data_IF_256490950280
#
_entry.id   IF_256490950280
#
_cell.length_a   1.000
_cell.length_b   1.000
_cell.length_c   1.000
_cell.angle_alpha   90.00
_cell.angle_beta   90.00
_cell.angle_gamma   90.00
#
_symmetry.space_group_name_H-M   'P 1'
#
loop_
_entity.id
_entity.type
_entity.pdbx_description
1 polymer ?
2 water ?
#
# COMPACT_ATOMS: atom_id res chain seq x y z
N UNK A 9 -1.15 15.73 5.56
CA UNK A 9 -2.15 14.72 5.25
C UNK A 9 -2.31 14.54 3.76
N UNK A 10 -2.26 15.64 3.02
CA UNK A 10 -2.45 15.60 1.58
C UNK A 10 -1.34 14.80 0.89
N UNK A 11 -0.10 15.05 1.29
CA UNK A 11 1.01 14.32 0.70
C UNK A 11 0.99 12.84 1.09
N UNK A 12 0.63 12.54 2.34
CA UNK A 12 0.50 11.15 2.78
C UNK A 12 -0.53 10.43 1.91
N UNK A 13 -1.70 11.04 1.74
CA UNK A 13 -2.76 10.46 0.92
C UNK A 13 -2.32 10.26 -0.52
N UNK A 14 -1.62 11.23 -1.08
CA UNK A 14 -1.15 11.13 -2.46
C UNK A 14 -0.19 9.96 -2.62
N UNK A 15 0.78 9.86 -1.71
CA UNK A 15 1.73 8.76 -1.75
C UNK A 15 1.03 7.41 -1.62
N UNK A 16 0.03 7.32 -0.75
CA UNK A 16 -0.72 6.08 -0.58
C UNK A 16 -1.52 5.73 -1.82
N UNK A 17 -2.08 6.73 -2.48
CA UNK A 17 -2.86 6.48 -3.69
C UNK A 17 -1.97 5.99 -4.84
N UNK A 18 -0.80 6.62 -4.99
CA UNK A 18 0.16 6.16 -6.00
C UNK A 18 0.60 4.73 -5.67
N UNK A 19 0.91 4.48 -4.40
CA UNK A 19 1.26 3.14 -4.00
C UNK A 19 0.16 2.13 -4.37
N UNK A 20 -1.09 2.44 -4.05
CA UNK A 20 -2.17 1.50 -4.31
C UNK A 20 -2.33 1.23 -5.81
N UNK A 21 -2.17 2.26 -6.63
CA UNK A 21 -2.27 2.09 -8.08
C UNK A 21 -1.14 1.20 -8.61
N UNK A 22 0.09 1.46 -8.18
CA UNK A 22 1.22 0.63 -8.60
C UNK A 22 1.01 -0.81 -8.15
N UNK A 23 0.60 -1.00 -6.90
CA UNK A 23 0.38 -2.35 -6.39
C UNK A 23 -0.70 -3.07 -7.17
N UNK A 24 -1.73 -2.33 -7.57
CA UNK A 24 -2.84 -2.94 -8.30
C UNK A 24 -2.39 -3.40 -9.68
N UNK A 25 -1.60 -2.58 -10.36
CA UNK A 25 -1.06 -2.99 -11.66
C UNK A 25 -0.24 -4.27 -11.53
N UNK A 26 0.62 -4.34 -10.52
CA UNK A 26 1.44 -5.51 -10.30
C UNK A 26 0.59 -6.74 -9.96
N UNK A 27 -0.39 -6.56 -9.07
CA UNK A 27 -1.22 -7.69 -8.64
C UNK A 27 -2.08 -8.21 -9.80
N UNK A 28 -2.56 -7.31 -10.66
CA UNK A 28 -3.31 -7.73 -11.83
C UNK A 28 -2.44 -8.51 -12.81
N UNK A 29 -1.19 -8.10 -12.98
CA UNK A 29 -0.28 -8.82 -13.85
C UNK A 29 -0.06 -10.24 -13.35
N UNK A 30 0.15 -10.37 -12.04
CA UNK A 30 0.38 -11.67 -11.42
C UNK A 30 -0.87 -12.54 -11.52
N UNK A 31 -2.02 -11.97 -11.18
CA UNK A 31 -3.26 -12.75 -11.16
C UNK A 31 -3.71 -13.16 -12.55
N UNK A 32 -3.53 -12.26 -13.51
CA UNK A 32 -3.94 -12.56 -14.89
C UNK A 32 -2.87 -13.31 -15.66
N UNK A 33 -1.67 -13.41 -15.08
CA UNK A 33 -0.54 -14.05 -15.74
C UNK A 33 -0.23 -13.43 -17.09
N UNK A 34 -0.18 -12.09 -17.13
CA UNK A 34 0.16 -11.39 -18.34
C UNK A 34 0.64 -9.99 -18.04
N UNK A 35 1.17 -9.31 -19.04
CA UNK A 35 1.74 -7.98 -18.85
C UNK A 35 0.66 -6.92 -18.65
N UNK A 36 0.67 -6.28 -17.50
CA UNK A 36 -0.27 -5.22 -17.21
C UNK A 36 0.52 -3.96 -16.87
N UNK A 37 0.13 -2.86 -17.50
CA UNK A 37 0.89 -1.62 -17.39
C UNK A 37 0.15 -0.55 -16.62
N UNK A 38 0.89 0.46 -16.23
CA UNK A 38 0.34 1.65 -15.61
C UNK A 38 1.01 2.86 -16.27
N UNK A 39 0.21 3.85 -16.64
CA UNK A 39 0.70 4.96 -17.43
C UNK A 39 0.28 6.31 -16.83
N UNK A 40 1.24 7.22 -16.72
CA UNK A 40 0.97 8.61 -16.36
C UNK A 40 0.48 9.33 -17.62
N UNK A 41 -0.72 9.88 -17.55
CA UNK A 41 -1.34 10.47 -18.73
C UNK A 41 -0.85 11.87 -19.10
N UNK A 42 -0.24 12.57 -18.14
CA UNK A 42 0.16 13.96 -18.36
C UNK A 42 1.53 14.30 -17.77
N UNK A 43 2.42 14.82 -18.62
CA UNK A 43 3.69 15.44 -18.21
C UNK A 43 4.63 14.53 -17.42
N UNK A 44 4.48 13.23 -17.59
CA UNK A 44 5.27 12.24 -16.85
C UNK A 44 5.13 12.43 -15.34
N UNK A 45 4.03 13.01 -14.92
CA UNK A 45 3.77 13.29 -13.51
C UNK A 45 2.69 12.32 -13.08
N UNK A 46 3.06 11.37 -12.22
CA UNK A 46 2.18 10.28 -11.85
C UNK A 46 1.07 10.72 -10.89
N UNK A 47 1.06 12.00 -10.56
CA UNK A 47 -0.02 12.58 -9.80
C UNK A 47 -1.04 13.36 -10.62
N UNK A 48 -0.90 13.33 -11.94
CA UNK A 48 -1.79 14.11 -12.82
C UNK A 48 -2.70 13.23 -13.64
N UNK A 49 -2.87 11.98 -13.23
CA UNK A 49 -3.78 11.08 -13.91
C UNK A 49 -3.07 9.79 -14.29
N UNK A 50 -3.73 8.66 -14.02
CA UNK A 50 -3.16 7.34 -14.32
C UNK A 50 -4.19 6.42 -14.95
N UNK A 51 -3.71 5.52 -15.79
CA UNK A 51 -4.51 4.43 -16.33
C UNK A 51 -3.75 3.14 -16.13
N UNK A 52 -4.48 2.05 -15.87
CA UNK A 52 -3.91 0.73 -15.70
C UNK A 52 -4.57 -0.22 -16.67
N UNK A 53 -3.77 -1.03 -17.36
CA UNK A 53 -4.31 -2.04 -18.25
C UNK A 53 -3.31 -2.46 -19.29
N UNK A 54 -3.78 -3.07 -20.37
CA UNK A 54 -2.89 -3.52 -21.42
C UNK A 54 -2.43 -2.34 -22.28
N UNK A 55 -1.11 -2.16 -22.34
CA UNK A 55 -0.50 -1.08 -23.12
C UNK A 55 -0.25 -1.52 -24.56
N UNK A 56 -0.69 -0.71 -25.51
CA UNK A 56 -0.48 -1.00 -26.92
C UNK A 56 -0.38 0.29 -27.71
N UNK A 57 0.60 0.39 -28.60
CA UNK A 57 0.81 1.60 -29.40
C UNK A 57 0.81 2.86 -28.55
N UNK A 58 1.42 2.77 -27.38
CA UNK A 58 1.63 3.92 -26.52
C UNK A 58 0.47 4.33 -25.63
N UNK A 59 -0.60 3.55 -25.62
CA UNK A 59 -1.77 3.90 -24.81
C UNK A 59 -2.41 2.66 -24.21
N UNK A 60 -3.31 2.89 -23.24
CA UNK A 60 -4.10 1.82 -22.64
C UNK A 60 -5.55 2.03 -23.08
N UNK A 61 -5.98 1.24 -24.07
CA UNK A 61 -7.26 1.48 -24.73
C UNK A 61 -8.46 1.04 -23.90
N UNK A 62 -8.27 0.05 -23.03
CA UNK A 62 -9.39 -0.51 -22.27
C UNK A 62 -8.99 -0.58 -20.80
N UNK A 63 -8.94 0.57 -20.12
CA UNK A 63 -8.42 0.58 -18.75
C UNK A 63 -9.18 -0.31 -17.78
N UNK A 64 -8.41 -0.97 -16.90
CA UNK A 64 -8.94 -1.75 -15.80
C UNK A 64 -9.26 -0.85 -14.61
N UNK A 65 -8.53 0.26 -14.51
CA UNK A 65 -8.68 1.18 -13.39
C UNK A 65 -8.05 2.49 -13.78
N UNK A 66 -8.57 3.59 -13.25
CA UNK A 66 -8.05 4.93 -13.49
C UNK A 66 -7.87 5.66 -12.17
N UNK A 67 -6.98 6.65 -12.17
CA UNK A 67 -6.85 7.59 -11.06
C UNK A 67 -6.90 8.98 -11.67
N UNK A 68 -7.69 9.88 -11.09
CA UNK A 68 -7.97 11.18 -11.71
C UNK A 68 -6.88 12.21 -11.45
N UNK A 69 -5.91 11.87 -10.62
CA UNK A 69 -4.88 12.81 -10.22
C UNK A 69 -5.04 13.22 -8.78
N UNK A 70 -3.96 13.69 -8.16
CA UNK A 70 -4.04 14.23 -6.81
C UNK A 70 -4.90 15.49 -6.85
N UNK A 71 -5.60 15.78 -5.76
CA UNK A 71 -6.44 16.97 -5.69
C UNK A 71 -5.63 18.27 -5.82
N UNK A 72 -4.49 18.31 -5.15
CA UNK A 72 -3.64 19.50 -5.18
C UNK A 72 -2.69 19.50 -6.38
N UNK A 73 -2.77 20.55 -7.19
CA UNK A 73 -1.93 20.65 -8.38
C UNK A 73 -0.47 20.84 -8.02
N UNK A 74 -0.21 21.35 -6.81
CA UNK A 74 1.15 21.62 -6.35
C UNK A 74 1.92 20.38 -5.87
N UNK A 75 1.23 19.24 -5.81
CA UNK A 75 1.92 17.97 -5.59
C UNK A 75 2.39 17.42 -6.92
N UNK A 76 3.60 16.85 -6.93
CA UNK A 76 4.09 16.15 -8.11
C UNK A 76 4.60 14.78 -7.71
N UNK A 77 4.49 13.82 -8.62
CA UNK A 77 5.08 12.50 -8.38
C UNK A 77 5.85 12.14 -9.64
N UNK A 78 7.17 12.30 -9.60
CA UNK A 78 8.00 12.06 -10.78
C UNK A 78 9.00 10.97 -10.52
N UNK A 79 9.33 10.20 -11.54
CA UNK A 79 10.27 9.09 -11.42
C UNK A 79 11.67 9.54 -11.84
N UNK A 80 12.68 8.95 -11.21
CA UNK A 80 14.07 9.36 -11.44
C UNK A 80 14.50 9.38 -12.91
N UNK A 81 14.03 8.40 -13.68
CA UNK A 81 14.41 8.33 -15.10
C UNK A 81 13.31 8.89 -16.01
N UNK A 82 12.37 9.60 -15.41
CA UNK A 82 11.27 10.25 -16.12
C UNK A 82 10.41 9.27 -16.91
N UNK A 83 10.21 8.07 -16.38
CA UNK A 83 9.34 7.13 -17.08
C UNK A 83 7.90 7.62 -17.09
N UNK A 84 7.21 7.30 -18.18
CA UNK A 84 5.82 7.68 -18.39
C UNK A 84 4.90 6.49 -18.14
N UNK A 85 5.48 5.29 -18.16
CA UNK A 85 4.70 4.09 -17.88
C UNK A 85 5.61 3.03 -17.31
N UNK A 86 5.02 2.05 -16.65
CA UNK A 86 5.70 0.86 -16.17
C UNK A 86 4.88 -0.35 -16.56
N UNK A 87 5.55 -1.46 -16.84
CA UNK A 87 4.87 -2.69 -17.20
C UNK A 87 5.30 -3.79 -16.26
N UNK A 88 4.34 -4.35 -15.54
CA UNK A 88 4.57 -5.51 -14.69
C UNK A 88 4.30 -6.80 -15.44
N UNK A 89 5.08 -7.83 -15.16
CA UNK A 89 4.97 -9.12 -15.82
C UNK A 89 4.27 -10.14 -14.94
N UNK A 90 4.00 -11.32 -15.50
CA UNK A 90 3.31 -12.38 -14.78
C UNK A 90 4.01 -12.82 -13.49
N UNK A 91 5.32 -12.63 -13.42
CA UNK A 91 6.04 -13.04 -12.21
C UNK A 91 6.23 -11.89 -11.22
N UNK A 92 5.58 -10.77 -11.49
CA UNK A 92 5.60 -9.63 -10.60
C UNK A 92 6.74 -8.67 -10.80
N UNK A 93 7.62 -8.96 -11.75
CA UNK A 93 8.75 -8.08 -12.01
C UNK A 93 8.37 -7.03 -13.04
N UNK A 94 9.16 -5.96 -13.08
CA UNK A 94 9.01 -4.98 -14.15
C UNK A 94 9.78 -5.42 -15.38
N UNK A 95 9.28 -5.01 -16.54
CA UNK A 95 10.05 -5.15 -17.77
C UNK A 95 10.24 -3.74 -18.35
N UNK A 96 11.49 -3.27 -18.40
CA UNK A 96 12.74 -3.90 -17.94
C UNK A 96 12.81 -3.94 -16.42
N UNK A 97 13.57 -4.89 -15.84
CA UNK A 97 13.68 -5.03 -14.38
C UNK A 97 14.63 -4.01 -13.77
N UNK A 98 14.33 -2.74 -13.99
CA UNK A 98 15.18 -1.64 -13.56
C UNK A 98 14.61 -1.04 -12.27
N UNK A 99 15.48 -0.77 -11.30
CA UNK A 99 15.05 -0.12 -10.06
C UNK A 99 14.41 1.22 -10.36
N UNK A 100 13.24 1.47 -9.78
CA UNK A 100 12.55 2.74 -9.99
C UNK A 100 12.43 3.51 -8.69
N UNK A 101 12.46 4.84 -8.80
CA UNK A 101 12.35 5.71 -7.65
C UNK A 101 11.42 6.87 -7.95
N UNK A 102 10.30 6.95 -7.24
CA UNK A 102 9.38 8.08 -7.35
C UNK A 102 9.57 9.05 -6.20
N UNK A 103 9.60 10.34 -6.51
CA UNK A 103 9.61 11.37 -5.50
C UNK A 103 8.27 12.07 -5.51
N UNK A 104 7.59 12.07 -4.37
CA UNK A 104 6.33 12.77 -4.20
C UNK A 104 6.65 14.03 -3.42
N UNK A 105 6.50 15.18 -4.07
CA UNK A 105 6.90 16.46 -3.49
C UNK A 105 5.77 17.48 -3.47
N UNK A 106 5.86 18.40 -2.52
CA UNK A 106 4.98 19.56 -2.48
C UNK A 106 5.77 20.81 -2.92
N UNK A 107 5.17 21.58 -3.82
CA UNK A 107 5.75 22.85 -4.25
C UNK A 107 7.15 22.75 -4.85
N UNK A 108 7.45 21.62 -5.47
CA UNK A 108 8.74 21.44 -6.13
C UNK A 108 9.97 21.38 -5.24
N UNK A 109 9.77 21.15 -3.95
CA UNK A 109 10.89 21.05 -3.01
C UNK A 109 10.78 19.74 -2.28
N UNK A 110 11.90 19.22 -1.78
CA UNK A 110 11.91 17.90 -1.17
C UNK A 110 11.50 17.85 0.30
N UNK A 111 11.46 19.00 0.97
CA UNK A 111 11.05 19.04 2.38
C UNK A 111 9.65 18.45 2.53
N UNK A 112 9.52 17.50 3.45
CA UNK A 112 8.26 16.80 3.66
C UNK A 112 7.89 15.81 2.58
N UNK A 113 8.78 15.60 1.62
CA UNK A 113 8.48 14.73 0.51
C UNK A 113 8.63 13.26 0.84
N UNK A 114 8.16 12.39 -0.05
CA UNK A 114 8.22 10.96 0.18
C UNK A 114 8.84 10.24 -1.01
N UNK A 115 9.41 9.07 -0.74
CA UNK A 115 10.02 8.23 -1.76
C UNK A 115 9.25 6.93 -1.87
N UNK A 116 8.93 6.55 -3.11
CA UNK A 116 8.33 5.26 -3.38
C UNK A 116 9.28 4.53 -4.32
N UNK A 117 9.76 3.38 -3.88
CA UNK A 117 10.77 2.62 -4.61
C UNK A 117 10.17 1.35 -5.20
N UNK A 118 10.73 0.91 -6.33
CA UNK A 118 10.42 -0.41 -6.87
C UNK A 118 11.72 -1.14 -7.14
N UNK A 119 11.88 -2.31 -6.53
CA UNK A 119 13.12 -3.05 -6.62
C UNK A 119 13.21 -3.80 -7.94
N UNK A 120 14.38 -4.40 -8.18
CA UNK A 120 14.60 -5.21 -9.36
C UNK A 120 13.68 -6.43 -9.41
N UNK A 121 13.14 -6.84 -8.27
CA UNK A 121 12.23 -7.96 -8.22
C UNK A 121 10.78 -7.50 -8.43
N UNK A 122 10.58 -6.19 -8.49
CA UNK A 122 9.25 -5.64 -8.68
C UNK A 122 8.55 -5.26 -7.39
N UNK A 123 9.28 -5.33 -6.28
CA UNK A 123 8.71 -5.00 -4.96
C UNK A 123 8.54 -3.50 -4.79
N UNK A 124 7.30 -3.08 -4.52
CA UNK A 124 6.93 -1.68 -4.39
C UNK A 124 6.89 -1.29 -2.92
N UNK A 125 7.61 -0.24 -2.54
CA UNK A 125 7.69 0.17 -1.15
C UNK A 125 7.58 1.68 -0.98
N UNK A 126 6.59 2.13 -0.22
CA UNK A 126 6.54 3.53 0.18
C UNK A 126 7.46 3.68 1.39
N UNK A 127 8.56 4.39 1.20
CA UNK A 127 9.60 4.50 2.21
C UNK A 127 9.16 5.42 3.34
N UNK A 128 9.73 5.22 4.54
CA UNK A 128 9.29 6.02 5.68
C UNK A 128 9.61 7.49 5.48
N UNK A 129 8.90 8.36 6.19
CA UNK A 129 9.10 9.81 6.02
C UNK A 129 10.49 10.27 6.47
N UNK A 130 11.19 9.43 7.22
CA UNK A 130 12.58 9.67 7.60
C UNK A 130 13.53 9.54 6.40
N UNK A 131 13.00 9.12 5.26
CA UNK A 131 13.75 9.12 4.00
C UNK A 131 13.10 10.12 3.06
N UNK A 132 13.66 11.32 2.99
CA UNK A 132 13.16 12.33 2.08
C UNK A 132 13.78 12.11 0.71
N UNK A 133 13.05 12.46 -0.35
CA UNK A 133 13.63 12.26 -1.69
C UNK A 133 14.87 13.12 -1.86
N UNK A 134 15.80 12.64 -2.67
CA UNK A 134 17.03 13.37 -2.92
C UNK A 134 16.76 14.51 -3.90
N UNK A 135 15.70 14.37 -4.67
CA UNK A 135 15.31 15.33 -5.68
C UNK A 135 13.83 15.14 -5.94
N UNK A 136 13.17 16.16 -6.49
CA UNK A 136 11.79 15.99 -6.96
C UNK A 136 11.73 15.53 -8.41
N UNK A 137 12.90 15.44 -9.05
CA UNK A 137 13.03 14.97 -10.43
C UNK A 137 12.22 15.82 -11.37
N UNK B 11 -14.58 -4.81 -1.99
CA UNK B 11 -13.61 -5.78 -1.47
C UNK B 11 -12.21 -5.29 -1.73
N UNK B 12 -11.95 -4.88 -2.97
CA UNK B 12 -10.66 -4.35 -3.35
C UNK B 12 -10.30 -3.13 -2.51
N UNK B 13 -11.23 -2.21 -2.40
CA UNK B 13 -11.05 -1.01 -1.60
C UNK B 13 -10.80 -1.34 -0.14
N UNK B 14 -11.56 -2.29 0.38
CA UNK B 14 -11.41 -2.69 1.78
C UNK B 14 -10.00 -3.23 2.02
N UNK B 15 -9.56 -4.13 1.15
CA UNK B 15 -8.22 -4.69 1.30
C UNK B 15 -7.17 -3.59 1.21
N UNK B 16 -7.34 -2.65 0.28
CA UNK B 16 -6.39 -1.57 0.13
C UNK B 16 -6.39 -0.65 1.33
N UNK B 17 -7.55 -0.40 1.92
CA UNK B 17 -7.60 0.48 3.08
C UNK B 17 -6.96 -0.17 4.29
N UNK B 18 -7.20 -1.46 4.48
CA UNK B 18 -6.53 -2.16 5.57
C UNK B 18 -5.01 -2.15 5.35
N UNK B 19 -4.59 -2.40 4.12
CA UNK B 19 -3.16 -2.36 3.81
C UNK B 19 -2.57 -1.00 4.15
N UNK B 20 -3.23 0.07 3.71
CA UNK B 20 -2.71 1.41 3.98
C UNK B 20 -2.58 1.68 5.47
N UNK B 21 -3.55 1.24 6.26
CA UNK B 21 -3.50 1.45 7.70
C UNK B 21 -2.35 0.67 8.35
N UNK B 22 -2.22 -0.61 8.01
CA UNK B 22 -1.11 -1.40 8.54
C UNK B 22 0.24 -0.81 8.14
N UNK B 23 0.37 -0.42 6.88
CA UNK B 23 1.63 0.14 6.40
C UNK B 23 1.97 1.43 7.13
N UNK B 24 0.96 2.24 7.42
CA UNK B 24 1.19 3.50 8.12
C UNK B 24 1.71 3.28 9.54
N UNK B 25 1.13 2.30 10.23
CA UNK B 25 1.59 1.97 11.58
C UNK B 25 3.07 1.56 11.56
N UNK B 26 3.44 0.71 10.62
CA UNK B 26 4.82 0.25 10.51
C UNK B 26 5.76 1.38 10.13
N UNK B 27 5.34 2.19 9.17
CA UNK B 27 6.17 3.29 8.70
C UNK B 27 6.44 4.29 9.82
N UNK B 28 5.42 4.57 10.62
CA UNK B 28 5.59 5.49 11.75
C UNK B 28 6.52 4.92 12.82
N UNK B 29 6.45 3.61 13.04
CA UNK B 29 7.37 2.97 13.97
C UNK B 29 8.80 3.17 13.49
N UNK B 30 9.01 3.01 12.19
CA UNK B 30 10.35 3.16 11.62
C UNK B 30 10.84 4.60 11.66
N UNK B 31 10.00 5.55 11.25
CA UNK B 31 10.43 6.95 11.22
C UNK B 31 10.53 7.59 12.61
N UNK B 32 9.65 7.21 13.53
CA UNK B 32 9.71 7.73 14.89
C UNK B 32 10.71 6.94 15.74
N UNK B 33 11.12 5.78 15.23
CA UNK B 33 12.03 4.89 15.94
C UNK B 33 11.52 4.48 17.33
N UNK B 34 10.25 4.10 17.40
CA UNK B 34 9.65 3.62 18.63
C UNK B 34 8.50 2.68 18.28
N UNK B 35 7.86 2.11 19.29
CA UNK B 35 6.78 1.16 19.07
C UNK B 35 5.48 1.87 18.74
N UNK B 36 4.95 1.61 17.54
CA UNK B 36 3.67 2.18 17.12
C UNK B 36 2.71 1.04 16.83
N UNK B 37 1.51 1.14 17.38
CA UNK B 37 0.57 0.03 17.32
C UNK B 37 -0.66 0.37 16.48
N UNK B 38 -1.39 -0.68 16.12
CA UNK B 38 -2.65 -0.54 15.42
C UNK B 38 -3.63 -1.50 16.10
N UNK B 39 -4.86 -1.05 16.30
CA UNK B 39 -5.81 -1.76 17.11
C UNK B 39 -7.16 -1.83 16.42
N UNK B 40 -7.73 -3.04 16.39
CA UNK B 40 -9.11 -3.24 15.95
C UNK B 40 -10.03 -2.93 17.12
N UNK B 41 -10.87 -1.92 16.95
CA UNK B 41 -11.69 -1.42 18.05
C UNK B 41 -12.89 -2.30 18.43
N UNK B 42 -13.30 -3.17 17.52
CA UNK B 42 -14.55 -3.88 17.68
C UNK B 42 -14.49 -5.33 17.19
N UNK B 43 -14.79 -6.27 18.07
CA UNK B 43 -15.00 -7.67 17.71
C UNK B 43 -13.81 -8.33 17.04
N UNK B 44 -12.63 -7.78 17.27
CA UNK B 44 -11.40 -8.29 16.66
C UNK B 44 -11.50 -8.35 15.13
N UNK B 45 -12.36 -7.51 14.57
CA UNK B 45 -12.57 -7.44 13.13
C UNK B 45 -11.95 -6.14 12.65
N UNK B 46 -10.90 -6.27 11.85
CA UNK B 46 -10.12 -5.13 11.43
C UNK B 46 -10.82 -4.28 10.39
N UNK B 47 -12.03 -4.68 10.00
CA UNK B 47 -12.86 -3.87 9.13
C UNK B 47 -13.94 -3.08 9.85
N UNK B 48 -13.91 -3.09 11.18
CA UNK B 48 -14.96 -2.46 11.98
C UNK B 48 -14.47 -1.27 12.80
N UNK B 49 -13.31 -0.73 12.42
CA UNK B 49 -12.74 0.42 13.11
C UNK B 49 -11.32 0.16 13.57
N UNK B 50 -10.44 1.13 13.32
CA UNK B 50 -9.04 1.00 13.66
C UNK B 50 -8.49 2.29 14.25
N UNK B 51 -7.55 2.14 15.18
CA UNK B 51 -6.80 3.27 15.70
C UNK B 51 -5.31 2.95 15.61
N UNK B 52 -4.50 3.96 15.32
CA UNK B 52 -3.05 3.81 15.25
C UNK B 52 -2.37 4.79 16.18
N UNK B 53 -1.42 4.31 16.96
CA UNK B 53 -0.63 5.20 17.80
C UNK B 53 0.07 4.45 18.91
N UNK B 54 0.47 5.17 19.93
CA UNK B 54 1.15 4.55 21.05
C UNK B 54 0.15 3.84 21.96
N UNK B 55 0.33 2.52 22.10
CA UNK B 55 -0.55 1.68 22.90
C UNK B 55 -0.07 1.57 24.33
N UNK B 56 -0.97 1.82 25.27
CA UNK B 56 -0.68 1.64 26.68
C UNK B 56 -1.96 1.30 27.43
N UNK B 57 -1.87 0.36 28.36
CA UNK B 57 -3.03 -0.04 29.17
C UNK B 57 -4.24 -0.39 28.32
N UNK B 58 -4.00 -1.01 27.17
CA UNK B 58 -5.06 -1.53 26.32
C UNK B 58 -5.71 -0.53 25.39
N UNK B 59 -5.21 0.71 25.37
CA UNK B 59 -5.79 1.72 24.47
C UNK B 59 -4.75 2.64 23.88
N UNK B 60 -5.13 3.33 22.81
CA UNK B 60 -4.30 4.36 22.20
C UNK B 60 -4.92 5.72 22.53
N UNK B 61 -4.33 6.42 23.50
CA UNK B 61 -4.93 7.62 24.07
C UNK B 61 -4.95 8.80 23.11
N UNK B 62 -3.93 8.89 22.25
CA UNK B 62 -3.83 9.98 21.30
C UNK B 62 -3.55 9.43 19.90
N UNK B 63 -4.60 8.94 19.24
CA UNK B 63 -4.42 8.30 17.93
C UNK B 63 -3.75 9.20 16.90
N UNK B 64 -2.83 8.64 16.14
CA UNK B 64 -2.20 9.33 15.03
C UNK B 64 -3.11 9.30 13.80
N UNK B 65 -3.92 8.26 13.72
CA UNK B 65 -4.79 8.06 12.57
C UNK B 65 -5.87 7.06 12.94
N UNK B 66 -7.04 7.22 12.33
CA UNK B 66 -8.17 6.33 12.54
C UNK B 66 -8.75 5.85 11.21
N UNK B 67 -9.45 4.72 11.25
CA UNK B 67 -10.25 4.25 10.14
C UNK B 67 -11.62 3.89 10.72
N UNK B 68 -12.69 4.31 10.05
CA UNK B 68 -14.03 4.19 10.64
C UNK B 68 -14.74 2.88 10.29
N UNK B 69 -14.04 1.98 9.62
CA UNK B 69 -14.64 0.72 9.22
C UNK B 69 -14.96 0.69 7.74
N UNK B 70 -15.05 -0.50 7.18
CA UNK B 70 -15.33 -0.67 5.75
C UNK B 70 -16.69 -0.09 5.39
N UNK B 74 -21.15 -6.94 4.55
CA UNK B 74 -20.80 -8.32 4.24
C UNK B 74 -19.30 -8.58 4.34
N UNK B 75 -18.52 -7.53 4.62
CA UNK B 75 -17.07 -7.66 4.66
C UNK B 75 -16.54 -7.89 6.05
N UNK B 76 -15.57 -8.81 6.17
CA UNK B 76 -14.87 -9.02 7.43
C UNK B 76 -13.38 -9.03 7.14
N UNK B 77 -12.59 -8.60 8.12
CA UNK B 77 -11.14 -8.72 8.03
C UNK B 77 -10.65 -9.25 9.36
N UNK B 78 -10.33 -10.54 9.39
CA UNK B 78 -9.96 -11.22 10.64
C UNK B 78 -8.59 -11.86 10.47
N UNK B 79 -7.85 -11.95 11.58
CA UNK B 79 -6.50 -12.49 11.53
C UNK B 79 -6.49 -13.94 12.01
N UNK B 80 -5.56 -14.72 11.46
CA UNK B 80 -5.47 -16.16 11.71
C UNK B 80 -5.50 -16.53 13.19
N UNK B 81 -4.79 -15.78 14.03
CA UNK B 81 -4.72 -16.06 15.46
C UNK B 81 -5.64 -15.17 16.28
N UNK B 82 -6.56 -14.49 15.60
CA UNK B 82 -7.56 -13.64 16.23
C UNK B 82 -6.98 -12.45 17.01
N UNK B 83 -5.84 -11.92 16.56
CA UNK B 83 -5.28 -10.76 17.22
C UNK B 83 -6.19 -9.55 17.02
N UNK B 84 -6.22 -8.66 18.01
CA UNK B 84 -6.96 -7.40 17.88
C UNK B 84 -6.02 -6.21 17.90
N UNK B 85 -4.72 -6.46 18.03
CA UNK B 85 -3.75 -5.38 17.93
C UNK B 85 -2.44 -5.93 17.35
N UNK B 86 -1.66 -5.03 16.76
CA UNK B 86 -0.29 -5.33 16.37
C UNK B 86 0.61 -4.17 16.78
N UNK B 87 1.85 -4.47 17.15
CA UNK B 87 2.80 -3.45 17.52
C UNK B 87 4.07 -3.56 16.69
N UNK B 88 4.36 -2.54 15.87
CA UNK B 88 5.57 -2.50 15.08
C UNK B 88 6.66 -1.76 15.84
N UNK B 89 7.90 -2.14 15.60
CA UNK B 89 9.02 -1.51 16.28
C UNK B 89 9.95 -0.80 15.28
N UNK B 90 11.00 -0.17 15.81
CA UNK B 90 11.89 0.68 15.04
C UNK B 90 12.53 -0.02 13.82
N UNK B 91 12.83 -1.31 13.95
CA UNK B 91 13.48 -2.01 12.84
C UNK B 91 12.47 -2.60 11.87
N UNK B 92 11.20 -2.27 12.11
CA UNK B 92 10.13 -2.69 11.23
C UNK B 92 9.45 -4.00 11.62
N UNK B 93 10.04 -4.70 12.58
CA UNK B 93 9.48 -5.97 13.03
C UNK B 93 8.30 -5.78 13.98
N UNK B 94 7.44 -6.79 14.04
CA UNK B 94 6.38 -6.83 15.04
C UNK B 94 6.94 -7.38 16.35
N UNK B 95 6.31 -6.99 17.45
CA UNK B 95 6.54 -7.67 18.73
C UNK B 95 5.22 -8.27 19.23
N UNK B 96 5.16 -9.61 19.31
CA UNK B 96 6.22 -10.56 18.94
C UNK B 96 6.36 -10.70 17.43
N UNK B 97 7.54 -11.12 16.95
CA UNK B 97 7.78 -11.20 15.50
C UNK B 97 7.16 -12.45 14.88
N UNK B 98 5.85 -12.60 15.06
CA UNK B 98 5.11 -13.76 14.60
C UNK B 98 4.48 -13.45 13.26
N UNK B 99 4.58 -14.39 12.32
CA UNK B 99 3.93 -14.21 11.01
C UNK B 99 2.44 -13.99 11.23
N UNK B 100 1.87 -13.03 10.51
CA UNK B 100 0.45 -12.74 10.62
C UNK B 100 -0.25 -12.90 9.28
N UNK B 101 -1.52 -13.28 9.32
CA UNK B 101 -2.29 -13.50 8.09
C UNK B 101 -3.70 -12.97 8.27
N UNK B 102 -4.06 -11.96 7.49
CA UNK B 102 -5.42 -11.43 7.50
C UNK B 102 -6.19 -11.95 6.30
N UNK B 103 -7.42 -12.35 6.54
CA UNK B 103 -8.34 -12.73 5.48
C UNK B 103 -9.43 -11.67 5.35
N UNK B 104 -9.55 -11.09 4.17
CA UNK B 104 -10.61 -10.14 3.90
C UNK B 104 -11.65 -10.87 3.07
N UNK B 105 -12.84 -11.05 3.63
CA UNK B 105 -13.86 -11.88 3.00
C UNK B 105 -15.17 -11.18 2.82
N UNK B 106 -15.93 -11.64 1.83
CA UNK B 106 -17.33 -11.26 1.66
C UNK B 106 -18.19 -12.47 2.01
N UNK B 107 -19.24 -12.24 2.79
CA UNK B 107 -20.23 -13.27 3.13
C UNK B 107 -19.66 -14.50 3.85
N UNK B 108 -18.51 -14.34 4.48
CA UNK B 108 -17.87 -15.43 5.20
C UNK B 108 -17.29 -16.50 4.29
N UNK B 109 -17.25 -16.20 3.00
CA UNK B 109 -16.66 -17.12 2.02
C UNK B 109 -15.26 -16.68 1.67
N UNK B 110 -14.37 -17.65 1.52
CA UNK B 110 -13.02 -17.38 1.03
C UNK B 110 -13.00 -17.06 -0.46
N UNK B 111 -14.05 -17.40 -1.18
CA UNK B 111 -14.06 -17.17 -2.61
C UNK B 111 -14.02 -15.70 -2.95
N UNK B 112 -13.03 -15.32 -3.75
CA UNK B 112 -12.83 -13.94 -4.14
C UNK B 112 -12.27 -13.10 -3.01
N UNK B 113 -11.90 -13.75 -1.90
CA UNK B 113 -11.36 -13.02 -0.78
C UNK B 113 -9.92 -12.62 -1.02
N UNK B 114 -9.32 -11.91 -0.07
CA UNK B 114 -7.95 -11.46 -0.18
C UNK B 114 -7.14 -11.78 1.06
N UNK B 115 -5.85 -11.95 0.87
CA UNK B 115 -4.91 -12.24 1.95
C UNK B 115 -3.94 -11.08 2.12
N UNK B 116 -3.78 -10.65 3.36
CA UNK B 116 -2.77 -9.66 3.71
C UNK B 116 -1.83 -10.33 4.71
N UNK B 117 -0.58 -10.51 4.31
CA UNK B 117 0.42 -11.22 5.10
C UNK B 117 1.40 -10.26 5.76
N UNK B 118 1.91 -10.65 6.91
CA UNK B 118 3.02 -9.94 7.52
C UNK B 118 4.10 -10.95 7.84
N UNK B 119 5.29 -10.75 7.28
CA UNK B 119 6.39 -11.68 7.46
C UNK B 119 7.05 -11.52 8.83
N UNK B 120 7.98 -12.42 9.16
CA UNK B 120 8.70 -12.31 10.40
C UNK B 120 9.58 -11.06 10.47
N UNK B 121 9.86 -10.47 9.32
CA UNK B 121 10.63 -9.23 9.28
C UNK B 121 9.70 -8.03 9.45
N UNK B 122 8.39 -8.30 9.44
CA UNK B 122 7.39 -7.28 9.65
C UNK B 122 6.85 -6.71 8.35
N UNK B 123 7.30 -7.25 7.23
CA UNK B 123 6.91 -6.74 5.92
C UNK B 123 5.46 -7.11 5.60
N UNK B 124 4.67 -6.11 5.22
CA UNK B 124 3.25 -6.27 4.98
C UNK B 124 3.00 -6.37 3.48
N UNK B 125 2.27 -7.40 3.07
CA UNK B 125 1.96 -7.57 1.65
C UNK B 125 0.51 -7.94 1.41
N UNK B 126 -0.19 -7.11 0.65
CA UNK B 126 -1.51 -7.46 0.16
C UNK B 126 -1.24 -8.39 -1.00
N UNK B 127 -1.55 -9.66 -0.83
CA UNK B 127 -1.22 -10.67 -1.82
C UNK B 127 -2.12 -10.54 -3.06
N UNK B 128 -1.60 -10.91 -4.24
CA UNK B 128 -2.45 -10.92 -5.43
C UNK B 128 -3.65 -11.84 -5.22
N UNK B 129 -4.76 -11.55 -5.92
CA UNK B 129 -6.01 -12.28 -5.72
C UNK B 129 -5.90 -13.76 -6.04
N UNK B 130 -4.90 -14.14 -6.82
CA UNK B 130 -4.66 -15.55 -7.11
C UNK B 130 -4.31 -16.31 -5.84
N UNK B 131 -4.00 -15.59 -4.77
CA UNK B 131 -3.88 -16.18 -3.45
C UNK B 131 -5.14 -15.89 -2.63
N UNK B 132 -6.02 -16.89 -2.52
CA UNK B 132 -7.25 -16.76 -1.75
C UNK B 132 -6.98 -17.17 -0.32
N UNK B 133 -7.72 -16.60 0.64
CA UNK B 133 -7.50 -17.04 2.02
C UNK B 133 -7.90 -18.49 2.24
N UNK B 134 -7.27 -19.14 3.20
CA UNK B 134 -7.57 -20.52 3.54
C UNK B 134 -8.84 -20.61 4.36
N UNK B 135 -9.12 -19.52 5.06
CA UNK B 135 -10.26 -19.40 5.94
C UNK B 135 -10.56 -17.93 6.08
N UNK B 136 -11.77 -17.58 6.49
CA UNK B 136 -12.07 -16.20 6.82
C UNK B 136 -11.78 -15.89 8.29
N UNK B 137 -11.42 -16.93 9.04
CA UNK B 137 -11.08 -16.82 10.46
C UNK B 137 -12.18 -16.20 11.29
#
# INVERSE_FOLDING_TARGET
GIDPFTERNELQSAAEELNAMLQYARSEAVSQRRAISIQALKDKDWGKGLSIGVLASGSIAAPLRKHDGFRAATLTAKEKSAVEHLTFTANGTLVPPTERTFAICQNGKTDGGRVLSISQAGRIQLEPSSKAPQSCY
GIDPFTERNELQSAAEELNAMLQYARSEAVSQRRAISIQALKDKDWGKGLSIGVLASGSIAAPLRKHDGFRAATLTAKEKSAVEHLTFTANGTLVPPTERTFAICQNGKTDGGRVLSISQAGRIQLEPSSKAPQSCY
#
